data_IF_730360292946
#
_entry.id   IF_730360292946
#
_cell.length_a   1.000
_cell.length_b   1.000
_cell.length_c   1.000
_cell.angle_alpha   90.00
_cell.angle_beta   90.00
_cell.angle_gamma   90.00
#
_symmetry.space_group_name_H-M   'P 1'
#
loop_
_entity.id
_entity.type
_entity.pdbx_description
1 polymer ?
#
# COMPACT_ATOMS: atom_id res chain seq x y z
N UNK A 1 20.94 -7.47 21.26
CA UNK A 1 21.10 -7.34 19.70
C UNK A 1 19.69 -8.00 18.81
N UNK A 2 19.02 -7.49 17.89
CA UNK A 2 17.93 -7.64 17.33
C UNK A 2 18.10 -8.57 16.62
N UNK A 3 17.89 -9.62 15.38
CA UNK A 3 18.18 -10.72 14.28
C UNK A 3 17.24 -9.89 13.24
N UNK A 4 17.33 -9.93 12.53
CA UNK A 4 16.80 -9.38 11.16
C UNK A 4 16.91 -10.59 9.82
N UNK A 5 16.12 -11.39 9.67
CA UNK A 5 16.01 -12.18 8.15
C UNK A 5 15.58 -11.16 7.48
N UNK A 6 16.63 -11.02 5.99
CA UNK A 6 15.72 -10.64 4.93
C UNK A 6 15.90 -11.52 3.78
N UNK A 7 14.34 -11.48 3.53
CA UNK A 7 13.43 -12.38 2.27
C UNK A 7 13.92 -11.39 0.84
N UNK A 8 15.02 -11.84 -0.07
CA UNK A 8 14.82 -10.89 -1.06
C UNK A 8 15.59 -9.87 -1.50
N UNK A 9 15.90 -9.27 -2.01
CA UNK A 9 16.47 -7.82 -2.58
C UNK A 9 15.71 -6.72 -1.58
N UNK A 10 16.41 -6.36 -0.27
CA UNK A 10 15.49 -4.80 0.51
C UNK A 10 16.61 -4.24 0.45
N UNK A 11 15.96 -3.01 -0.14
CA UNK A 11 17.08 -1.77 -0.52
C UNK A 11 18.02 -1.51 0.61
N UNK A 12 18.97 -1.07 0.53
CA UNK A 12 19.94 -0.40 1.40
C UNK A 12 19.79 0.67 2.32
N UNK A 13 18.95 1.73 1.49
CA UNK A 13 18.30 2.58 2.25
C UNK A 13 17.79 2.33 3.30
N UNK A 14 16.82 1.46 3.29
CA UNK A 14 15.79 0.69 4.54
C UNK A 14 16.74 -0.27 5.26
N UNK A 15 17.48 -0.77 4.89
CA UNK A 15 18.35 -1.11 6.22
C UNK A 15 19.26 -0.62 6.89
N UNK A 16 19.66 0.36 6.36
CA UNK A 16 20.63 1.44 7.24
C UNK A 16 19.76 2.31 8.69
N UNK A 17 18.22 2.12 8.17
CA UNK A 17 17.60 2.24 9.63
C UNK A 17 17.66 1.80 10.77
N UNK A 18 18.39 0.78 10.57
CA UNK A 18 18.72 -0.49 11.79
C UNK A 18 20.03 -0.76 11.74
N UNK A 19 20.45 0.44 13.25
CA UNK A 19 21.69 0.55 13.49
C UNK A 19 22.84 -0.74 13.66
N UNK A 20 23.66 -1.17 12.97
CA UNK A 20 24.46 -2.28 13.50
C UNK A 20 24.56 -2.56 14.83
N UNK A 21 24.75 -1.67 15.75
CA UNK A 21 25.51 -2.25 17.45
C UNK A 21 24.20 -2.33 17.96
N UNK A 22 22.37 -2.49 17.27
CA UNK A 22 21.83 -3.05 17.85
C UNK A 22 20.99 -4.19 17.18
N UNK A 23 21.30 -4.33 15.66
CA UNK A 23 20.12 -5.20 15.06
C UNK A 23 21.67 -5.71 13.96
N UNK A 24 21.34 -7.53 14.01
CA UNK A 24 22.13 -8.13 13.31
C UNK A 24 21.26 -8.44 11.82
N UNK A 25 21.63 -7.81 10.66
CA UNK A 25 20.70 -7.84 9.36
C UNK A 25 21.15 -8.93 8.13
N UNK A 26 20.71 -10.40 8.13
CA UNK A 26 21.42 -11.10 7.07
C UNK A 26 20.19 -11.95 6.22
N UNK A 27 20.43 -12.60 5.15
CA UNK A 27 19.67 -13.05 4.58
C UNK A 27 19.48 -14.37 5.49
N UNK A 28 20.28 -15.46 6.05
CA UNK A 28 20.71 -16.26 6.60
C UNK A 28 20.85 -15.77 7.97
N UNK A 29 19.83 -16.07 8.92
CA UNK A 29 19.83 -15.99 10.61
C UNK A 29 19.32 -16.88 11.79
N UNK A 30 20.17 -17.23 12.21
CA UNK A 30 19.38 -18.65 13.22
C UNK A 30 18.67 -17.60 14.09
N UNK A 31 17.36 -18.21 14.52
CA UNK A 31 16.04 -17.22 16.06
C UNK A 31 15.94 -15.78 15.30
N UNK A 32 15.40 -15.59 14.05
CA UNK A 32 15.33 -13.99 13.67
C UNK A 32 14.23 -13.59 14.56
N UNK A 33 14.83 -12.18 15.10
CA UNK A 33 13.44 -11.06 15.73
C UNK A 33 11.89 -10.79 14.64
N UNK A 34 12.91 -10.27 13.68
CA UNK A 34 11.59 -10.22 12.59
C UNK A 34 12.20 -10.74 11.15
N UNK A 35 10.89 -10.28 10.41
CA UNK A 35 11.37 -10.79 8.40
C UNK A 35 11.18 -10.03 7.86
N UNK A 36 12.02 -9.18 7.30
CA UNK A 36 11.86 -8.11 6.24
C UNK A 36 11.65 -8.76 4.49
N UNK A 37 10.70 -8.74 3.76
CA UNK A 37 10.43 -9.39 2.83
C UNK A 37 10.12 -8.27 1.70
N UNK A 38 10.19 -8.74 0.11
CA UNK A 38 9.23 -7.89 -0.53
C UNK A 38 8.22 -8.53 -1.18
N UNK A 39 8.95 -9.85 -2.16
CA UNK A 39 7.63 -10.60 -3.30
C UNK A 39 8.12 -12.36 -2.73
N UNK A 40 8.94 -12.89 -2.19
CA UNK A 40 9.01 -13.66 -1.56
C UNK A 40 7.49 -14.13 -1.11
N UNK A 41 6.94 -15.54 -1.43
CA UNK A 41 6.26 -16.36 -1.13
C UNK A 41 5.94 -16.77 0.42
N UNK A 42 5.35 -16.60 1.36
CA UNK A 42 5.27 -16.85 2.81
C UNK A 42 4.47 -17.98 3.16
N UNK A 43 3.64 -18.49 2.72
CA UNK A 43 2.20 -19.49 2.69
C UNK A 43 2.96 -20.70 3.01
N UNK A 44 3.75 -21.02 2.76
CA UNK A 44 4.89 -23.13 2.80
C UNK A 44 5.91 -22.48 3.98
N UNK A 45 6.20 -21.20 4.27
CA UNK A 45 7.40 -21.01 4.91
C UNK A 45 7.50 -21.64 6.47
N UNK A 46 8.07 -22.36 7.08
CA UNK A 46 7.91 -22.51 8.51
C UNK A 46 8.75 -21.08 9.38
N UNK A 47 7.91 -20.43 9.85
CA UNK A 47 8.53 -19.19 10.74
C UNK A 47 8.78 -19.21 11.86
N UNK A 48 9.87 -19.15 12.36
CA UNK A 48 10.61 -19.31 13.63
C UNK A 48 9.60 -19.12 14.44
N UNK A 49 9.36 -19.65 16.26
CA UNK A 49 9.04 -19.07 16.90
C UNK A 49 9.39 -18.03 17.48
N UNK A 50 10.60 -17.75 17.46
CA UNK A 50 11.04 -16.40 17.70
C UNK A 50 10.53 -14.78 17.62
N UNK A 51 10.36 -14.70 15.80
CA UNK A 51 9.52 -14.45 15.05
C UNK A 51 8.03 -13.14 15.52
N UNK A 52 8.76 -12.04 15.55
CA UNK A 52 7.87 -10.66 16.69
C UNK A 52 6.73 -10.07 15.47
N UNK A 53 7.71 -9.65 14.27
CA UNK A 53 7.40 -9.06 13.41
C UNK A 53 7.65 -9.25 11.81
N UNK A 54 6.50 -9.06 10.64
CA UNK A 54 7.23 -9.28 9.86
C UNK A 54 6.89 -7.86 8.84
N UNK A 55 7.81 -7.58 8.05
CA UNK A 55 7.57 -6.38 7.30
C UNK A 55 7.71 -6.35 5.70
N UNK A 56 6.75 -5.98 5.46
CA UNK A 56 6.72 -6.14 3.68
C UNK A 56 7.18 -5.22 3.13
N UNK A 57 8.16 -4.62 2.19
CA UNK A 57 8.67 -3.89 1.52
C UNK A 57 8.28 -3.61 0.54
N UNK A 58 6.48 -3.12 0.62
CA UNK A 58 5.65 -2.60 -0.89
C UNK A 58 4.04 -2.64 0.10
N UNK A 59 2.93 -1.92 -0.48
CA UNK A 59 1.69 -2.06 -0.25
C UNK A 59 0.89 -3.10 0.25
N UNK A 60 1.10 -3.93 -0.70
CA UNK A 60 0.12 -5.29 -0.68
C UNK A 60 0.80 -6.41 0.22
N UNK A 61 -0.04 -7.41 0.70
CA UNK A 61 0.20 -8.50 1.84
C UNK A 61 0.02 -10.01 1.37
N UNK A 62 0.04 -9.82 0.21
CA UNK A 62 -0.81 -11.13 0.03
C UNK A 62 0.20 -12.61 -0.34
N UNK A 63 1.59 -12.36 -0.28
CA UNK A 63 2.49 -13.06 -0.09
C UNK A 63 2.65 -13.24 1.15
N UNK A 64 2.38 -13.05 2.30
CA UNK A 64 2.18 -13.66 4.23
C UNK A 64 0.87 -13.88 4.34
N UNK A 65 1.13 -14.86 4.96
CA UNK A 65 -0.33 -15.86 5.46
C UNK A 65 -0.51 -14.58 6.57
N UNK A 66 -1.47 -14.12 6.44
CA UNK A 66 -1.71 -12.80 7.80
C UNK A 66 -2.66 -12.66 8.81
N UNK A 67 -3.31 -14.06 8.69
CA UNK A 67 -4.21 -14.98 9.12
C UNK A 67 -3.30 -15.96 10.56
N UNK A 68 -2.67 -16.92 10.06
CA UNK A 68 -2.04 -17.08 10.40
C UNK A 68 -0.76 -16.31 11.68
N UNK A 69 -0.41 -15.19 10.99
CA UNK A 69 0.62 -14.57 12.09
C UNK A 69 -0.15 -14.07 13.28
N UNK A 70 -1.29 -13.44 12.82
CA UNK A 70 -2.43 -13.35 13.76
C UNK A 70 -2.78 -13.41 14.62
N UNK A 71 -2.86 -14.80 14.34
CA UNK A 71 -3.33 -16.25 15.64
C UNK A 71 -2.24 -15.83 16.41
N UNK A 72 -0.90 -16.21 15.80
CA UNK A 72 0.91 -15.94 16.98
C UNK A 72 1.14 -14.98 17.43
N UNK A 73 -0.08 -14.10 17.24
CA UNK A 73 0.36 -12.49 18.20
C UNK A 73 2.21 -12.03 17.02
N UNK A 74 1.97 -12.32 16.02
CA UNK A 74 3.13 -11.59 15.38
C UNK A 74 2.43 -10.35 14.52
N UNK A 75 2.93 -9.39 14.45
CA UNK A 75 2.75 -8.43 14.06
C UNK A 75 3.55 -8.17 12.31
N UNK A 76 2.23 -7.93 11.31
CA UNK A 76 2.57 -7.85 10.53
C UNK A 76 2.42 -6.16 9.68
N UNK A 77 3.73 -5.92 8.96
CA UNK A 77 3.50 -4.18 8.73
C UNK A 77 3.98 -4.40 7.00
N UNK A 78 3.08 -3.07 6.33
CA UNK A 78 3.35 -2.69 5.01
C UNK A 78 3.79 -1.57 4.63
N UNK A 79 4.12 -0.80 3.69
CA UNK A 79 4.52 0.55 3.01
C UNK A 79 3.10 1.00 2.56
N UNK A 80 2.41 1.21 3.06
CA UNK A 80 1.46 2.51 2.38
C UNK A 80 1.71 3.68 2.42
N UNK A 81 1.40 3.97 0.45
CA UNK A 81 1.67 5.11 -0.10
C UNK A 81 2.90 5.67 -0.05
N UNK A 82 3.82 4.47 -0.12
CA UNK A 82 5.39 5.09 -0.05
C UNK A 82 5.49 4.81 -2.11
N UNK A 83 5.02 3.97 -2.42
CA UNK A 83 5.33 4.08 -3.96
C UNK A 83 4.19 5.31 -4.26
N UNK A 84 3.77 5.81 -3.93
CA UNK A 84 2.30 6.66 -4.24
C UNK A 84 2.95 7.70 -5.37
N UNK A 85 4.01 8.37 -5.09
CA UNK A 85 4.36 9.10 -6.46
C UNK A 85 4.76 8.20 -7.50
N UNK A 86 5.25 6.93 -7.78
CA UNK A 86 5.89 6.36 -8.58
C UNK A 86 4.21 5.68 -10.04
N UNK A 87 3.24 5.66 -8.63
CA UNK A 87 2.21 4.99 -9.13
C UNK A 87 1.61 6.68 -10.26
N UNK A 88 1.60 7.75 -9.16
CA UNK A 88 0.89 8.78 -9.88
C UNK A 88 1.59 9.03 -10.94
N UNK A 89 2.53 8.78 -11.56
CA UNK A 89 3.85 9.17 -12.33
C UNK A 89 3.39 8.21 -13.65
N UNK A 90 3.27 6.95 -13.43
CA UNK A 90 2.43 6.12 -14.73
C UNK A 90 1.36 6.34 -14.71
N UNK A 91 0.59 6.60 -13.94
CA UNK A 91 -1.11 7.37 -14.03
C UNK A 91 -1.12 8.15 -15.28
N UNK A 92 0.24 9.22 -15.03
CA UNK A 92 0.16 10.67 -16.10
C UNK A 92 0.93 10.01 -17.53
N UNK A 93 1.49 8.75 -17.25
CA UNK A 93 1.95 8.59 -18.57
C UNK A 93 0.71 7.51 -19.26
N UNK A 94 0.52 6.71 -18.78
CA UNK A 94 -0.81 6.09 -19.12
C UNK A 94 -1.86 6.80 -20.02
N UNK A 95 -2.12 7.92 -19.21
CA UNK A 95 -3.30 9.13 -19.60
C UNK A 95 -2.63 9.58 -20.97
N UNK A 96 -1.37 10.09 -21.19
CA UNK A 96 -0.60 10.68 -22.15
C UNK A 96 -0.55 9.66 -23.41
N UNK A 97 -0.16 8.59 -23.26
CA UNK A 97 0.01 7.49 -24.12
C UNK A 97 -1.48 6.67 -24.83
N UNK A 98 -2.35 6.85 -23.71
CA UNK A 98 -3.85 6.78 -24.66
C UNK A 98 -4.13 8.06 -25.55
N UNK A 99 -4.06 9.41 -24.61
CA UNK A 99 -4.61 10.30 -25.58
C UNK A 99 -4.35 10.93 -26.71
N UNK A 100 -3.00 10.35 -26.99
CA UNK A 100 -1.78 10.40 -28.34
C UNK A 100 -1.63 9.57 -28.68
N UNK A 101 -2.26 8.06 -28.60
CA UNK A 101 -1.86 6.90 -29.33
C UNK A 101 -0.38 6.55 -29.52
N UNK A 102 0.56 6.85 -28.24
CA UNK A 102 1.89 7.00 -28.21
C UNK A 102 2.10 5.19 -28.41
N UNK A 103 1.65 4.50 -28.29
CA UNK A 103 2.47 2.99 -28.22
C UNK A 103 1.88 1.96 -29.73
N UNK A 104 0.90 3.02 -30.39
CA UNK A 104 0.61 2.45 -31.51
C UNK A 104 1.55 3.28 -32.40
N UNK A 105 1.49 4.32 -32.62
CA UNK A 105 2.95 5.06 -33.10
C UNK A 105 3.94 4.54 -33.14
N UNK A 106 4.73 4.44 -31.75
CA UNK A 106 5.71 3.76 -31.58
C UNK A 106 6.05 2.44 -32.14
N UNK A 107 4.99 1.80 -32.63
CA UNK A 107 4.49 0.32 -32.88
C UNK A 107 4.82 0.74 -34.67
N UNK A 108 4.03 1.64 -34.87
CA UNK A 108 4.17 2.02 -36.61
C UNK A 108 5.79 2.14 -36.92
N UNK A 109 6.31 3.01 -36.40
CA UNK A 109 7.27 4.08 -36.58
C UNK A 109 8.59 2.80 -36.49
N UNK A 110 8.41 1.95 -35.65
CA UNK A 110 9.28 0.57 -35.70
C UNK A 110 9.52 -0.48 -36.64
N UNK A 111 8.61 -0.47 -37.41
CA UNK A 111 7.70 -1.18 -38.53
C UNK A 111 8.48 -0.23 -39.72
N UNK A 112 8.68 0.96 -40.14
CA UNK A 112 8.87 1.42 -41.23
C UNK A 112 10.39 0.64 -41.63
N UNK A 113 10.21 0.21 -42.85
CA UNK A 113 11.43 -0.12 -43.72
C UNK A 113 11.53 0.66 -45.13
N UNK A 114 13.12 0.78 -45.57
CA UNK A 114 13.61 1.54 -46.64
C UNK A 114 14.77 2.43 -46.46
N UNK A 115 14.98 3.48 -47.18
CA UNK A 115 15.53 3.87 -46.72
C UNK A 115 15.04 5.66 -46.42
N UNK A 116 15.64 6.90 -46.10
CA UNK A 116 15.22 7.32 -45.18
C UNK A 116 14.83 8.34 -46.18
N UNK A 117 14.16 8.54 -47.38
CA UNK A 117 13.32 8.58 -47.88
C UNK A 117 12.21 8.15 -48.22
N UNK A 118 12.02 7.32 -48.12
CA UNK A 118 10.82 6.30 -48.47
C UNK A 118 10.25 5.95 -46.73
N UNK A 119 11.25 6.35 -45.72
CA UNK A 119 10.48 5.98 -44.07
C UNK A 119 9.89 7.51 -43.85
N UNK A 120 10.40 9.18 -44.74
CA UNK A 120 9.69 9.92 -44.38
C UNK A 120 8.87 10.16 -45.27
N UNK A 121 8.43 9.15 -46.40
CA UNK A 121 7.09 9.71 -46.91
C UNK A 121 6.47 8.50 -46.15
N UNK A 122 6.46 7.65 -45.82
CA UNK A 122 5.82 6.32 -44.99
C UNK A 122 5.09 7.36 -43.94
N UNK A 123 6.03 8.41 -43.31
CA UNK A 123 5.53 8.92 -41.78
C UNK A 123 4.50 9.52 -42.55
N UNK A 124 4.61 10.72 -43.44
CA UNK A 124 3.77 11.78 -43.89
C UNK A 124 2.75 11.02 -43.99
N UNK A 125 2.38 9.88 -45.20
CA UNK A 125 1.16 9.40 -45.54
C UNK A 125 0.48 8.97 -43.86
N UNK A 126 1.25 8.36 -42.98
CA UNK A 126 0.62 7.42 -41.99
C UNK A 126 0.00 8.01 -40.86
N UNK A 127 0.97 9.26 -40.42
CA UNK A 127 0.51 10.09 -39.20
C UNK A 127 -0.65 10.54 -38.50
N UNK A 128 -1.68 10.26 -39.73
CA UNK A 128 -2.81 11.03 -39.57
C UNK A 128 -3.98 10.11 -38.54
N UNK A 129 -3.19 8.31 -38.99
CA UNK A 129 -4.24 7.48 -38.23
C UNK A 129 -3.75 7.55 -36.82
N UNK A 130 -2.96 7.80 -36.05
CA UNK A 130 -2.58 8.48 -34.98
C UNK A 130 -2.79 10.08 -34.18
N UNK A 131 -3.91 10.19 -34.99
CA UNK A 131 -4.67 11.51 -34.50
C UNK A 131 -5.52 11.48 -33.01
N UNK A 132 -4.43 12.29 -31.91
CA UNK A 132 -5.30 12.06 -30.25
C UNK A 132 -6.05 13.16 -30.26
N UNK A 133 -5.88 13.41 -28.73
CA UNK A 133 -6.98 14.64 -27.75
C UNK A 133 -5.85 14.95 -26.65
N UNK A 134 -6.05 16.37 -26.44
CA UNK A 134 -5.29 17.21 -25.69
C UNK A 134 -5.91 16.75 -24.15
N UNK A 135 -5.65 16.83 -23.23
CA UNK A 135 -6.21 16.84 -21.44
C UNK A 135 -6.39 17.92 -21.13
N UNK A 136 -6.53 18.95 -21.48
CA UNK A 136 -6.99 20.56 -20.99
C UNK A 136 -8.49 20.50 -21.10
N UNK A 137 -9.45 20.92 -20.34
CA UNK A 137 -10.90 21.18 -20.30
C UNK A 137 -11.52 19.52 -19.89
N UNK A 138 -10.72 18.60 -20.61
CA UNK A 138 -11.39 17.23 -19.78
C UNK A 138 -11.16 16.98 -18.53
N UNK A 139 -12.29 15.74 -17.98
CA UNK A 139 -12.69 15.49 -17.10
C UNK A 139 -11.85 14.25 -16.82
N UNK A 140 -11.41 14.57 -15.71
CA UNK A 140 -10.69 13.09 -14.93
C UNK A 140 -11.32 12.54 -13.63
N UNK A 141 -12.01 11.22 -13.64
CA UNK A 141 -13.00 10.68 -12.94
C UNK A 141 -11.72 9.93 -11.55
N UNK A 142 -11.10 10.59 -10.50
CA UNK A 142 -10.63 9.43 -9.53
C UNK A 142 -11.66 8.65 -8.48
N UNK A 143 -11.19 7.22 -8.77
CA UNK A 143 -12.25 6.54 -7.88
C UNK A 143 -10.98 5.87 -6.78
N UNK A 144 -11.09 6.32 -5.47
CA UNK A 144 -10.52 6.38 -4.38
C UNK A 144 -9.43 7.66 -4.20
N UNK A 145 -9.85 8.52 -3.18
CA UNK A 145 -8.48 9.68 -2.46
C UNK A 145 -8.18 8.86 -2.09
N UNK A 146 -7.15 8.03 -1.92
CA UNK A 146 -6.16 7.70 -0.63
C UNK A 146 -4.95 8.67 -0.91
N UNK A 147 -3.80 7.87 -0.32
CA UNK A 147 -2.47 8.42 -1.13
C UNK A 147 -2.01 8.65 -2.58
N UNK A 148 -2.67 7.76 -2.87
CA UNK A 148 -2.16 8.06 -5.03
C UNK A 148 -3.23 9.30 -5.54
N UNK A 149 -4.69 8.54 -4.94
CA UNK A 149 -5.46 9.05 -5.89
C UNK A 149 -5.53 10.68 -5.61
N UNK A 150 -5.52 10.85 -4.17
CA UNK A 150 -4.98 12.59 -4.86
C UNK A 150 -4.04 13.10 -5.10
N UNK A 151 -2.68 12.52 -5.36
CA UNK A 151 -1.46 13.10 -5.87
C UNK A 151 -1.75 12.92 -7.46
N UNK A 152 -2.82 12.01 -7.99
CA UNK A 152 -3.49 11.74 -9.57
C UNK A 152 -4.26 12.95 -9.53
N UNK A 153 -5.18 13.08 -8.60
CA UNK A 153 -6.37 14.52 -8.85
C UNK A 153 -5.50 16.04 -8.78
N UNK A 154 -4.59 16.29 -8.08
CA UNK A 154 -3.82 17.40 -7.83
C UNK A 154 -3.04 17.37 -9.38
N UNK A 155 -2.23 16.33 -9.66
CA UNK A 155 -1.57 16.25 -10.85
C UNK A 155 -2.29 16.76 -12.22
N UNK A 156 -3.28 16.08 -12.25
CA UNK A 156 -4.43 16.32 -13.72
C UNK A 156 -4.89 17.68 -13.39
N UNK A 157 -4.90 18.40 -12.28
CA UNK A 157 -5.47 19.82 -12.07
C UNK A 157 -4.38 20.39 -12.71
N UNK A 158 -2.79 20.14 -12.67
CA UNK A 158 -2.00 20.88 -13.33
C UNK A 158 -1.74 20.70 -14.95
N UNK A 159 -2.21 19.96 -15.34
CA UNK A 159 -2.63 19.36 -16.48
C UNK A 159 -3.66 20.16 -17.29
N UNK A 160 -4.35 21.04 -16.55
CA UNK A 160 -5.74 22.00 -16.74
C UNK A 160 -6.87 20.71 -17.11
N UNK A 161 -6.86 19.60 -16.30
CA UNK A 161 -8.39 18.72 -16.62
C UNK A 161 -9.31 19.23 -15.43
N UNK A 162 -10.53 19.07 -15.59
CA UNK A 162 -11.27 18.70 -14.44
C UNK A 162 -11.27 18.20 -13.98
N UNK A 163 -11.36 17.66 -12.61
CA UNK A 163 -11.50 16.71 -11.94
C UNK A 163 -12.43 16.10 -10.37
N UNK A 164 -12.79 15.20 -11.35
CA UNK A 164 -14.38 14.23 -9.83
C UNK A 164 -13.68 13.48 -9.26
N UNK A 165 -13.60 13.41 -8.06
CA UNK A 165 -13.15 12.23 -7.01
C UNK A 165 -14.67 11.81 -6.56
N UNK A 166 -14.77 10.56 -6.26
CA UNK A 166 -15.51 9.39 -5.32
C UNK A 166 -14.58 8.79 -4.37
N UNK A 167 -14.68 9.01 -2.96
CA UNK A 167 -13.79 8.22 -2.25
C UNK A 167 -15.14 8.19 -0.88
N UNK A 168 -15.97 7.20 -0.47
CA UNK A 168 -16.88 7.25 0.70
C UNK A 168 -16.26 7.14 1.78
N UNK A 169 -14.83 6.67 1.97
CA UNK A 169 -13.87 7.04 3.30
C UNK A 169 -12.91 7.55 3.43
N UNK A 170 -12.84 8.27 2.50
CA UNK A 170 -11.77 9.72 2.54
C UNK A 170 -11.01 10.27 4.31
N UNK A 171 -9.98 10.37 4.29
CA UNK A 171 -9.76 10.75 5.50
C UNK A 171 -9.59 11.79 5.98
N UNK A 172 -9.75 12.94 6.67
CA UNK A 172 -9.01 13.81 6.95
C UNK A 172 -8.07 14.81 6.57
N UNK A 173 -7.12 14.06 6.72
CA UNK A 173 -5.29 13.74 6.38
C UNK A 173 -5.64 13.94 4.81
N UNK A 174 -6.13 12.96 3.73
CA UNK A 174 -6.39 12.87 2.35
C UNK A 174 -6.82 14.39 2.03
N UNK A 175 -8.16 14.75 2.43
CA UNK A 175 -9.26 15.41 1.91
C UNK A 175 -7.99 17.35 2.19
N UNK A 176 -7.45 17.12 3.22
CA UNK A 176 -6.74 18.20 3.27
C UNK A 176 -5.84 18.70 2.73
N UNK A 177 -4.95 17.39 1.61
CA UNK A 177 -4.10 17.26 0.66
C UNK A 177 -4.76 17.71 -0.72
N UNK A 178 -6.12 17.62 -1.14
CA UNK A 178 -6.59 17.84 -2.07
C UNK A 178 -6.85 19.25 -2.91
N UNK A 179 -6.56 19.60 -4.11
CA UNK A 179 -6.90 21.18 -4.47
C UNK A 179 -8.13 21.65 -4.48
N UNK A 180 -8.77 22.64 -3.64
CA UNK A 180 -10.11 22.62 -2.95
C UNK A 180 -10.77 23.10 -4.35
N UNK A 181 -10.67 22.80 -5.87
CA UNK A 181 -11.44 22.74 -7.32
C UNK A 181 -11.77 21.55 -7.89
N UNK A 182 -11.20 20.72 -7.24
CA UNK A 182 -11.72 18.63 -7.19
C UNK A 182 -13.24 18.80 -6.48
N UNK A 183 -14.10 18.15 -7.51
CA UNK A 183 -15.41 18.01 -7.44
C UNK A 183 -15.54 16.58 -6.75
N UNK A 184 -16.64 16.62 -5.58
CA UNK A 184 -16.69 15.56 -5.06
C UNK A 184 -18.11 15.14 -5.66
N UNK A 185 -17.83 13.90 -6.34
CA UNK A 185 -18.77 12.81 -7.28
C UNK A 185 -19.82 12.44 -6.07
N UNK A 186 -21.07 12.05 -6.14
CA UNK A 186 -22.40 11.39 -5.33
C UNK A 186 -22.29 10.32 -5.39
N UNK A 187 -21.80 9.66 -6.48
CA UNK A 187 -21.74 7.88 -6.60
C UNK A 187 -20.92 7.72 -8.00
N UNK A 188 -20.09 6.33 -7.82
CA UNK A 188 -19.77 5.55 -8.92
C UNK A 188 -20.28 6.43 -10.16
N UNK A 189 -21.65 5.99 -10.30
CA UNK A 189 -22.14 5.90 -11.32
C UNK A 189 -22.44 7.57 -11.99
N UNK A 190 -22.61 8.40 -10.77
CA UNK A 190 -22.27 10.22 -11.36
C UNK A 190 -20.87 10.26 -11.95
N UNK A 191 -20.10 9.92 -11.12
CA UNK A 191 -18.43 9.78 -11.67
C UNK A 191 -18.22 9.51 -12.97
N UNK A 192 -18.78 8.66 -13.60
CA UNK A 192 -18.13 7.51 -14.84
C UNK A 192 -19.29 8.64 -15.93
N UNK A 193 -20.72 8.63 -15.35
CA UNK A 193 -21.18 9.48 -16.56
C UNK A 193 -20.68 10.88 -16.90
N UNK A 194 -19.75 11.53 -16.04
CA UNK A 194 -19.00 12.78 -16.23
C UNK A 194 -17.76 13.20 -16.74
N UNK A 195 -17.11 11.75 -16.78
CA UNK A 195 -15.34 11.56 -16.82
C UNK A 195 -15.09 11.12 -18.55
N UNK A 196 -14.56 11.82 -18.63
CA UNK A 196 -13.68 11.25 -20.22
C UNK A 196 -12.55 10.12 -19.88
N UNK A 197 -12.02 10.33 -18.58
CA UNK A 197 -10.58 9.35 -18.34
C UNK A 197 -11.66 9.26 -16.72
N UNK A 198 -10.80 7.58 -16.29
CA UNK A 198 -11.34 7.42 -15.14
C UNK A 198 -9.96 6.47 -14.63
N UNK A 199 -9.92 6.69 -13.59
CA UNK A 199 -8.60 6.15 -12.98
C UNK A 199 -9.06 5.85 -11.38
N UNK A 200 -8.61 4.11 -11.10
CA UNK A 200 -9.19 3.47 -9.83
C UNK A 200 -7.62 3.60 -9.00
N UNK A 201 -7.75 3.44 -8.08
CA UNK A 201 -6.93 3.81 -6.55
C UNK A 201 -7.76 3.03 -5.41
N UNK A 202 -8.38 1.82 -5.20
CA UNK A 202 -8.84 1.18 -4.69
C UNK A 202 -8.41 0.17 -4.82
N UNK A 203 -8.83 -0.93 -3.02
CA UNK A 203 -8.12 -2.36 -3.68
C UNK A 203 -9.34 -3.32 -4.02
N UNK A 204 -9.26 -3.98 -3.93
CA UNK A 204 -9.97 -5.26 -5.34
C UNK A 204 -10.59 -6.10 -3.44
N UNK A 205 -11.82 -5.82 -3.16
CA UNK A 205 -12.88 -6.43 -2.70
C UNK A 205 -14.40 -6.83 -3.15
N UNK A 206 -15.24 -7.58 -2.44
CA UNK A 206 -16.12 -7.94 -3.20
C UNK A 206 -16.84 -6.62 -3.90
N UNK A 207 -16.84 -5.08 -3.06
CA UNK A 207 -17.36 -4.13 -3.36
C UNK A 207 -16.97 -3.83 -4.71
N UNK A 208 -15.88 -3.48 -5.10
CA UNK A 208 -14.97 -2.98 -5.78
C UNK A 208 -14.75 -3.85 -6.89
N UNK A 209 -15.00 -5.47 -6.76
CA UNK A 209 -14.66 -6.30 -7.80
C UNK A 209 -15.71 -6.20 -9.27
N UNK A 210 -15.16 -5.99 -10.44
CA UNK A 210 -16.44 -5.68 -11.47
C UNK A 210 -17.16 -4.57 -11.25
N UNK A 211 -16.51 -3.41 -10.40
CA UNK A 211 -17.06 -1.87 -10.45
C UNK A 211 -17.15 -1.16 -11.19
N UNK A 212 -16.26 -1.72 -12.58
CA UNK A 212 -17.13 -0.95 -13.97
C UNK A 212 -17.34 -2.16 -15.02
N UNK A 213 -18.47 -2.35 -14.79
CA UNK A 213 -19.48 -3.55 -15.81
C UNK A 213 -19.67 -3.08 -17.11
N UNK A 214 -20.71 -3.36 -17.68
CA UNK A 214 -21.06 -3.20 -19.21
C UNK A 214 -22.18 -2.13 -18.51
N UNK A 215 -22.90 -1.94 -17.63
CA UNK A 215 -23.80 -1.13 -17.46
C UNK A 215 -23.15 0.55 -17.08
N UNK A 216 -22.40 0.42 -16.17
CA UNK A 216 -21.86 1.59 -16.05
C UNK A 216 -20.78 1.77 -17.39
N UNK A 217 -19.71 1.11 -17.92
CA UNK A 217 -19.34 1.86 -19.12
C UNK A 217 -20.33 2.17 -20.21
N UNK A 218 -21.94 1.84 -20.31
CA UNK A 218 -22.33 1.83 -20.96
C UNK A 218 -23.04 3.62 -20.74
N UNK A 219 -22.88 4.08 -19.43
CA UNK A 219 -23.13 5.10 -18.88
C UNK A 219 -22.16 6.09 -19.11
N UNK A 220 -20.86 5.94 -19.40
CA UNK A 220 -19.61 6.67 -19.64
C UNK A 220 -20.21 7.61 -21.21
N UNK A 221 -19.32 8.68 -21.80
CA UNK A 221 -19.71 9.73 -22.23
C UNK A 221 -18.59 8.13 -23.35
N UNK A 222 -19.39 8.62 -24.96
CA UNK A 222 -18.53 8.07 -26.03
C UNK A 222 -16.97 8.52 -26.45
N UNK A 223 -16.57 7.81 -25.97
CA UNK A 223 -14.74 7.77 -26.29
C UNK A 223 -13.80 8.04 -24.72
N UNK A 224 -14.49 7.69 -24.17
CA UNK A 224 -14.11 7.18 -22.82
C UNK A 224 -13.00 6.62 -22.43
N UNK A 225 -11.79 6.58 -21.46
CA UNK A 225 -10.63 6.18 -21.54
C UNK A 225 -10.35 5.64 -19.91
N UNK A 226 -9.85 3.99 -19.81
CA UNK A 226 -9.88 3.87 -18.26
C UNK A 226 -8.55 3.42 -18.42
N UNK A 227 -7.97 3.50 -17.23
CA UNK A 227 -6.75 3.62 -16.23
C UNK A 227 -6.93 2.89 -15.20
N UNK A 228 -6.30 1.54 -15.22
CA UNK A 228 -5.98 0.75 -14.33
C UNK A 228 -4.97 0.30 -13.61
N UNK A 229 -4.14 1.13 -12.60
CA UNK A 229 -2.99 1.14 -12.17
C UNK A 229 -3.21 0.47 -10.30
N UNK A 230 -4.52 -0.16 -9.43
CA UNK A 230 -4.51 -0.42 -9.03
C UNK A 230 -4.87 -1.87 -8.43
N UNK A 231 -5.64 -2.82 -9.06
CA UNK A 231 -5.47 -4.17 -9.35
C UNK A 231 -6.33 -4.71 -10.40
N UNK A 232 -6.11 -5.75 -11.27
CA UNK A 232 -7.42 -6.65 -12.01
C UNK A 232 -8.31 -7.33 -11.27
N UNK A 233 -9.40 -7.25 -11.82
CA UNK A 233 -10.25 -7.77 -11.30
C UNK A 233 -11.85 -6.36 -10.84
N UNK A 234 -11.42 -4.88 -10.93
CA UNK A 234 -11.55 -3.98 -10.83
C UNK A 234 -12.63 -3.27 -11.80
N UNK A 235 -11.85 -3.72 -13.44
CA UNK A 235 -12.83 -3.50 -14.19
C UNK A 235 -13.77 -5.03 -14.69
N UNK A 236 -14.42 -5.43 -15.36
CA UNK A 236 -14.47 -6.34 -16.11
C UNK A 236 -14.36 -5.99 -17.81
N UNK A 237 -13.04 -7.07 -17.63
CA UNK A 237 -12.41 -7.43 -19.19
C UNK A 237 -12.98 -7.33 -19.99
N UNK A 238 -13.97 -8.12 -20.13
CA UNK A 238 -14.87 -8.82 -21.13
C UNK A 238 -15.72 -7.69 -21.66
N UNK A 239 -16.72 -7.37 -20.62
CA UNK A 239 -17.28 -5.88 -21.11
C UNK A 239 -16.70 -4.72 -21.43
N UNK A 240 -15.46 -4.35 -21.14
CA UNK A 240 -14.26 -3.47 -21.48
C UNK A 240 -13.75 -3.90 -23.07
N UNK A 241 -13.63 -5.21 -23.20
CA UNK A 241 -13.31 -5.57 -24.32
C UNK A 241 -14.49 -5.33 -25.51
N UNK A 242 -15.57 -5.55 -25.18
CA UNK A 242 -16.41 -5.38 -26.22
C UNK A 242 -16.96 -3.72 -26.19
N UNK A 243 -17.07 -3.30 -25.42
CA UNK A 243 -17.32 -2.06 -25.16
C UNK A 243 -15.87 -0.84 -26.42
N UNK A 244 -15.09 -1.53 -26.51
CA UNK A 244 -13.44 -0.89 -26.85
C UNK A 244 -14.01 -1.44 -28.57
N UNK A 245 -14.37 -2.54 -29.08
CA UNK A 245 -14.94 -3.07 -30.35
C UNK A 245 -15.95 -2.11 -31.11
N UNK A 246 -16.68 -1.79 -30.01
CA UNK A 246 -18.01 -1.29 -30.32
C UNK A 246 -17.62 0.24 -30.50
N UNK A 247 -16.88 0.86 -30.08
CA UNK A 247 -16.10 2.23 -29.88
C UNK A 247 -16.85 2.93 -28.70
N UNK A 248 -17.05 2.47 -28.33
CA UNK A 248 -17.72 3.18 -26.84
C UNK A 248 -17.00 4.12 -25.79
N UNK A 249 -15.60 2.92 -25.87
CA UNK A 249 -14.26 3.10 -25.28
C UNK A 249 -13.65 3.85 -26.36
N UNK A 250 -12.52 4.69 -26.27
CA UNK A 250 -11.52 5.01 -26.82
C UNK A 250 -10.28 4.41 -26.72
N UNK A 251 -9.79 3.70 -25.40
CA UNK A 251 -8.42 3.07 -25.04
C UNK A 251 -8.57 2.55 -23.24
N UNK A 252 -7.94 1.44 -23.32
CA UNK A 252 -7.62 1.04 -21.75
C UNK A 252 -6.47 0.59 -21.56
N UNK A 253 -6.13 1.34 -20.21
CA UNK A 253 -4.40 1.34 -20.64
C UNK A 253 -4.66 0.63 -18.47
N UNK A 254 -3.59 -0.37 -18.76
CA UNK A 254 -3.37 -1.05 -17.58
C UNK A 254 -2.36 -2.04 -17.00
N UNK A 255 -1.93 -1.82 -15.80
CA UNK A 255 -0.76 -3.06 -15.05
C UNK A 255 -0.65 -4.31 -14.96
N UNK A 256 -1.95 -4.73 -15.86
CA UNK A 256 -2.63 -6.47 -15.24
C UNK A 256 -3.08 -6.50 -16.83
N UNK A 257 -1.88 -7.73 -17.47
CA UNK A 257 -1.96 -7.82 -18.58
C UNK A 257 -2.33 -9.53 -18.82
N UNK A 258 -3.46 -9.41 -19.47
CA UNK A 258 -4.29 -10.78 -19.51
C UNK A 258 -4.25 -11.74 -21.38
N UNK A 259 -4.56 -12.92 -21.92
CA UNK A 259 -4.71 -12.86 -22.90
C UNK A 259 -5.78 -12.33 -23.52
N UNK A 260 -6.59 -11.97 -22.90
CA UNK A 260 -7.76 -10.98 -23.57
C UNK A 260 -7.38 -9.71 -24.05
N UNK A 261 -6.78 -9.45 -22.72
CA UNK A 261 -6.20 -7.40 -23.10
C UNK A 261 -4.64 -7.37 -23.82
N UNK A 262 -4.01 -8.37 -23.96
CA UNK A 262 -2.73 -7.67 -24.55
C UNK A 262 -1.91 -7.70 -25.71
N UNK A 263 -3.12 -7.92 -27.10
CA UNK A 263 -3.29 -7.87 -28.42
C UNK A 263 -3.92 -7.26 -29.08
N UNK A 264 -4.81 -6.44 -27.74
CA UNK A 264 -6.06 -5.63 -28.55
C UNK A 264 -5.30 -4.48 -28.51
N UNK A 265 -6.16 -4.27 -29.87
CA UNK A 265 -5.31 -2.56 -30.72
C UNK A 265 -5.23 -1.08 -29.74
N UNK A 266 -6.48 -1.09 -28.90
CA UNK A 266 -6.90 -0.24 -28.20
C UNK A 266 -7.03 -0.49 -26.17
N UNK A 267 -6.01 -1.11 -26.41
CA UNK A 267 -5.39 -2.15 -25.13
C UNK A 267 -3.97 -1.23 -24.87
N UNK A 268 -3.31 -1.18 -23.78
CA UNK A 268 -1.75 -0.85 -23.04
C UNK A 268 -1.83 -1.69 -21.97
N UNK A 269 -1.33 -3.10 -22.03
CA UNK A 269 -0.80 -3.48 -20.83
C UNK A 269 0.70 -3.38 -20.43
N UNK A 270 0.56 -3.14 -19.07
CA UNK A 270 2.10 -3.02 -18.71
C UNK A 270 2.40 -3.84 -17.18
N UNK A 271 3.76 -4.55 -17.25
CA UNK A 271 3.91 -5.53 -16.80
C UNK A 271 4.31 -5.45 -14.76
N UNK A 272 2.79 -4.20 -14.28
CA UNK A 272 2.86 -4.33 -12.92
C UNK A 272 3.67 -3.30 -12.70
N UNK A 273 4.09 -2.21 -13.30
CA UNK A 273 5.27 -1.48 -13.34
C UNK A 273 4.73 -0.27 -11.99
N UNK A 274 3.71 -0.41 -11.15
CA UNK A 274 2.97 0.92 -10.59
C UNK A 274 4.00 1.38 -9.02
N UNK A 275 4.52 0.49 -8.87
CA UNK A 275 5.77 0.60 -7.25
C UNK A 275 7.41 0.52 -8.28
N UNK A 276 7.39 0.23 -9.25
CA UNK A 276 8.95 -0.34 -9.90
C UNK A 276 9.57 0.87 -9.89
N UNK A 277 10.23 1.46 -9.29
CA UNK A 277 11.00 2.88 -9.48
C UNK A 277 11.88 2.63 -7.98
N UNK A 278 13.41 2.79 -8.22
CA UNK A 278 14.39 3.01 -7.12
C UNK A 278 13.85 3.78 -5.73
N UNK A 279 13.25 4.83 -6.17
CA UNK A 279 12.61 5.78 -5.01
C UNK A 279 11.72 5.17 -4.42
N UNK A 280 10.74 4.48 -4.91
CA UNK A 280 9.15 3.99 -4.70
C UNK A 280 9.90 2.68 -3.66
N UNK A 281 11.36 1.92 -4.06
CA UNK A 281 11.75 0.52 -3.77
C UNK A 281 12.48 1.01 -2.09
N UNK A 282 13.24 2.18 -2.24
CA UNK A 282 14.02 2.95 -0.95
C UNK A 282 12.84 3.38 -0.24
N UNK A 283 12.03 3.81 -0.29
CA UNK A 283 10.46 4.47 0.37
C UNK A 283 9.82 3.54 1.21
N UNK A 284 9.89 2.51 0.19
CA UNK A 284 9.12 0.90 1.40
C UNK A 284 9.95 0.52 1.91
N UNK A 285 11.42 0.29 1.82
CA UNK A 285 12.40 0.04 2.38
C UNK A 285 12.54 0.11 3.92
N UNK A 286 12.37 2.02 3.61
CA UNK A 286 13.09 2.63 4.52
C UNK A 286 11.64 2.63 5.58
N UNK A 287 10.48 2.65 5.41
CA UNK A 287 9.06 2.80 6.01
C UNK A 287 8.79 1.44 6.46
N UNK A 288 9.00 0.35 6.19
CA UNK A 288 8.86 -0.80 7.03
C UNK A 288 10.33 -1.45 8.05
N UNK A 289 11.33 -0.59 7.54
CA UNK A 289 12.51 -0.63 8.67
C UNK A 289 11.81 -0.39 9.87
N UNK A 290 11.80 1.36 9.84
CA UNK A 290 10.89 2.27 10.91
C UNK A 290 9.80 1.51 11.61
N UNK A 291 9.13 0.72 11.01
CA UNK A 291 8.08 0.68 11.61
C UNK A 291 8.46 -0.86 12.53
N UNK A 292 8.94 -1.86 12.13
CA UNK A 292 9.65 -2.85 12.32
C UNK A 292 10.63 -2.82 14.01
N UNK A 293 11.73 -1.18 13.57
CA UNK A 293 11.94 -1.06 14.64
C UNK A 293 11.41 -0.83 16.31
N UNK A 294 10.26 0.29 15.67
CA UNK A 294 9.83 0.99 16.33
C UNK A 294 9.29 0.15 17.04
N UNK A 295 8.49 -0.88 16.83
CA UNK A 295 7.78 -2.52 17.28
C UNK A 295 9.13 -2.83 18.03
N UNK A 296 9.64 -3.63 17.80
CA UNK A 296 11.20 -3.93 18.40
C UNK A 296 11.56 -3.10 19.35
N UNK A 297 11.87 -2.40 20.07
CA UNK A 297 12.61 -1.17 20.61
C UNK A 297 11.48 -0.82 21.62
N UNK A 298 9.85 -0.31 20.78
CA UNK A 298 9.33 0.37 21.86
C UNK A 298 7.94 -0.22 22.34
N UNK A 299 7.56 -1.26 21.20
CA UNK A 299 6.63 -1.47 21.20
C UNK A 299 4.85 -1.17 20.05
N UNK A 300 5.46 -0.04 19.96
CA UNK A 300 4.42 0.81 18.86
C UNK A 300 4.23 0.60 17.64
N UNK A 301 2.97 0.73 17.22
CA UNK A 301 2.40 -0.05 16.04
C UNK A 301 1.81 1.28 15.30
N UNK A 302 2.15 0.98 14.38
CA UNK A 302 1.79 2.16 13.04
C UNK A 302 1.54 1.65 11.79
N UNK A 303 0.60 1.56 10.70
CA UNK A 303 0.27 0.52 10.00
C UNK A 303 0.65 -0.63 9.77
N UNK A 304 0.15 -1.24 10.66
CA UNK A 304 -0.02 -2.99 10.66
C UNK A 304 -1.53 -3.25 10.39
N UNK A 305 -1.23 -4.35 9.30
CA UNK A 305 -2.08 -4.87 8.46
C UNK A 305 -3.15 -5.44 9.46
N UNK A 306 -3.02 -6.46 10.40
CA UNK A 306 -3.51 -6.99 11.35
C UNK A 306 -3.71 -6.64 13.21
N UNK A 307 -2.74 -5.70 13.23
CA UNK A 307 -2.72 -4.89 14.69
C UNK A 307 -3.17 -3.31 14.81
N UNK A 308 -3.77 -3.06 15.81
CA UNK A 308 -4.53 -1.59 15.79
C UNK A 308 -3.11 -0.80 15.98
N UNK A 309 -2.93 0.66 15.46
CA UNK A 309 -2.25 1.58 15.43
C UNK A 309 -2.57 2.06 17.21
N UNK A 310 -1.18 2.08 17.72
CA UNK A 310 -0.49 2.25 19.05
C UNK A 310 0.52 2.93 18.97
N UNK A 311 1.06 3.95 19.65
CA UNK A 311 2.19 4.50 19.96
C UNK A 311 1.84 5.62 21.48
N UNK A 312 2.43 5.01 22.47
CA UNK A 312 3.46 5.65 23.24
C UNK A 312 4.10 5.99 23.43
N UNK A 313 4.68 6.76 23.75
CA UNK A 313 5.76 8.08 23.29
C UNK A 313 6.48 7.19 24.81
N UNK A 314 7.78 7.17 24.84
CA UNK A 314 9.01 6.27 25.75
C UNK A 314 9.15 8.17 26.92
N UNK A 315 8.78 7.80 28.29
CA UNK A 315 9.28 8.73 29.27
C UNK A 315 10.30 8.37 30.16
N UNK A 316 10.93 7.16 29.85
CA UNK A 316 11.98 7.01 30.38
C UNK A 316 11.79 5.58 31.31
N UNK A 317 10.69 5.20 31.39
CA UNK A 317 10.67 4.19 32.29
C UNK A 317 10.53 2.60 31.56
N UNK A 318 10.50 1.19 32.54
CA UNK A 318 10.34 0.25 31.63
C UNK A 318 8.85 -0.11 31.15
N UNK A 319 8.93 -0.82 29.98
CA UNK A 319 7.82 -0.88 29.45
C UNK A 319 7.60 -2.47 28.86
N UNK A 320 6.31 -2.69 28.76
CA UNK A 320 5.22 -3.77 28.76
C UNK A 320 4.78 -3.82 27.55
N UNK A 321 4.97 -4.64 26.98
CA UNK A 321 3.99 -4.81 25.16
C UNK A 321 3.23 -6.35 25.59
N UNK A 322 1.73 -5.95 25.71
CA UNK A 322 0.69 -7.51 25.60
C UNK A 322 0.18 -7.20 24.15
N UNK A 323 0.11 -8.45 23.66
CA UNK A 323 -0.62 -8.68 22.55
C UNK A 323 -1.73 -9.69 22.98
N UNK A 324 -3.07 -9.71 22.55
CA UNK A 324 -3.79 -10.49 23.81
C UNK A 324 -5.66 -10.72 22.36
N UNK A 325 -6.06 -11.64 22.27
CA UNK A 325 -7.40 -11.39 22.41
C UNK A 325 -8.71 -10.33 22.94
N UNK A 326 -9.17 -9.91 21.79
CA UNK A 326 -10.06 -8.91 22.29
C UNK A 326 -11.25 -9.56 22.70
N UNK A 327 -11.16 -9.82 24.48
CA UNK A 327 -11.89 -10.51 25.06
C UNK A 327 -12.12 -9.60 26.22
N UNK A 328 -13.32 -9.66 26.94
CA UNK A 328 -13.70 -8.76 28.14
C UNK A 328 -12.81 -9.41 29.32
N UNK A 329 -12.54 -8.20 30.40
CA UNK A 329 -11.63 -8.40 31.47
C UNK A 329 -10.14 -8.60 31.41
N UNK A 330 -9.40 -8.27 29.91
CA UNK A 330 -8.14 -8.75 29.77
C UNK A 330 -6.78 -7.53 30.33
N UNK A 331 -7.62 -6.52 30.70
CA UNK A 331 -6.80 -5.31 30.67
C UNK A 331 -7.00 -5.02 32.48
N UNK A 332 -8.23 -5.89 33.17
CA UNK A 332 -8.44 -5.99 34.67
C UNK A 332 -7.57 -6.88 35.09
N UNK A 333 -7.30 -8.01 34.78
CA UNK A 333 -6.09 -9.46 34.56
C UNK A 333 -5.02 -9.08 34.78
N UNK A 334 -4.46 -8.15 33.83
CA UNK A 334 -3.06 -7.92 33.54
C UNK A 334 -2.72 -6.70 34.69
N UNK A 335 -3.51 -5.93 34.65
CA UNK A 335 -3.33 -4.99 36.18
C UNK A 335 -3.47 -5.78 37.42
N UNK A 336 -3.72 -6.60 37.28
CA UNK A 336 -3.86 -7.22 38.80
C UNK A 336 -2.41 -7.87 38.86
N UNK A 337 -2.27 -8.26 38.13
CA UNK A 337 -1.62 -9.25 38.36
C UNK A 337 0.13 -8.00 38.60
N UNK A 338 -0.28 -7.43 37.70
CA UNK A 338 1.56 -6.36 38.05
C UNK A 338 1.20 -5.66 39.26
N UNK A 339 -0.10 -5.19 39.74
CA UNK A 339 0.01 -4.76 41.19
C UNK A 339 0.30 -6.08 42.33
N UNK A 340 -0.15 -7.07 41.88
CA UNK A 340 0.23 -8.82 42.79
C UNK A 340 1.89 -8.15 43.66
N UNK A 341 2.50 -7.81 41.65
CA UNK A 341 3.99 -8.08 41.78
C UNK A 341 4.70 -6.72 42.30
N UNK A 342 3.98 -5.76 42.77
CA UNK A 342 4.10 -4.35 43.81
C UNK A 342 4.43 -3.72 42.49
N UNK A 343 3.85 -4.10 41.27
CA UNK A 343 4.95 -3.06 40.21
C UNK A 343 3.38 -1.71 39.98
N UNK A 344 4.31 -0.51 39.85
CA UNK A 344 3.09 1.03 39.70
C UNK A 344 3.23 1.49 38.31
N UNK A 345 1.73 1.16 37.92
CA UNK A 345 1.19 1.23 35.88
C UNK A 345 1.65 3.14 36.01
N UNK A 346 2.53 3.48 35.19
CA UNK A 346 3.00 4.79 35.31
C UNK A 346 2.07 5.87 33.99
N UNK A 347 1.88 4.88 33.07
CA UNK A 347 1.68 5.00 31.61
C UNK A 347 0.73 3.84 30.87
N UNK A 348 -0.61 3.91 30.32
CA UNK A 348 -1.58 2.35 30.12
C UNK A 348 -1.68 3.18 28.48
N UNK A 349 -1.83 2.29 27.59
CA UNK A 349 -2.84 2.45 26.36
C UNK A 349 -3.09 0.76 26.13
N UNK A 350 -4.15 0.95 25.58
CA UNK A 350 -4.88 0.05 25.31
C UNK A 350 -5.35 -0.04 23.90
N UNK A 351 -5.56 -0.73 22.56
CA UNK A 351 -5.54 -0.01 21.78
C UNK A 351 -6.88 -1.56 21.17
N UNK A 352 -7.51 -1.72 20.38
CA UNK A 352 -8.15 -3.15 19.65
C UNK A 352 -8.82 -2.75 18.06
N UNK A 353 -8.41 -3.96 17.32
CA UNK A 353 -8.82 -3.89 15.98
C UNK A 353 -9.18 -5.49 15.63
N UNK A 354 -10.50 -5.75 15.76
CA UNK A 354 -10.96 -6.83 15.44
C UNK A 354 -10.84 -7.63 16.47
N UNK A 355 -10.71 -8.86 16.26
CA UNK A 355 -10.22 -10.52 17.32
C UNK A 355 -9.32 -9.95 18.40
N UNK A 356 -7.96 -8.69 18.10
CA UNK A 356 -7.02 -8.71 18.70
C UNK A 356 -6.67 -7.38 19.16
N UNK A 357 -5.84 -6.99 20.39
CA UNK A 357 -5.89 -5.91 20.95
C UNK A 357 -4.38 -5.59 21.89
N UNK A 358 -3.63 -4.64 21.57
CA UNK A 358 -2.52 -4.49 22.10
C UNK A 358 -2.37 -3.19 23.40
N UNK A 359 -1.57 -4.18 24.47
CA UNK A 359 -1.72 -2.91 25.45
C UNK A 359 -0.26 -2.49 25.35
N UNK A 360 0.07 -1.21 25.91
CA UNK A 360 1.45 -0.84 25.97
C UNK A 360 1.40 -0.26 27.38
N UNK A 361 2.14 -0.68 28.53
CA UNK A 361 2.03 -0.33 29.76
C UNK A 361 3.66 0.13 30.44
N UNK A 362 3.94 1.11 31.09
CA UNK A 362 4.70 1.67 31.22
C UNK A 362 4.91 1.53 32.77
N UNK A 363 5.73 0.96 33.31
CA UNK A 363 5.91 0.62 34.54
C UNK A 363 7.07 1.71 35.28
N UNK A 364 7.20 1.60 37.20
CA UNK A 364 8.20 2.59 37.57
C UNK A 364 9.36 1.95 37.59
N UNK A 365 9.22 0.48 37.51
CA UNK A 365 11.13 -0.74 37.40
C UNK A 365 10.74 -1.77 36.79
N UNK A 366 11.61 -2.43 36.73
CA UNK A 366 11.73 -3.58 35.64
C UNK A 366 10.89 -4.39 35.90
N UNK A 367 9.92 -5.16 34.99
CA UNK A 367 9.06 -6.38 35.12
C UNK A 367 9.65 -7.75 35.37
N UNK A 368 9.27 -8.20 36.66
CA UNK A 368 10.44 -9.66 36.98
C UNK A 368 9.67 -10.62 35.53
N UNK A 369 10.92 -11.45 35.43
CA UNK A 369 10.72 -12.52 34.47
C UNK A 369 9.22 -13.72 35.08
N UNK A 370 8.94 -13.61 36.73
CA UNK A 370 7.75 -14.10 36.89
C UNK A 370 6.17 -13.55 36.43
N UNK A 371 6.25 -12.12 36.48
CA UNK A 371 5.49 -11.61 36.20
C UNK A 371 5.04 -12.10 34.63
N UNK A 372 5.74 -11.41 34.28
CA UNK A 372 6.14 -11.80 32.33
C UNK A 372 5.31 -13.07 31.71
N UNK A 373 6.15 -14.05 32.34
CA UNK A 373 5.10 -15.60 32.56
C UNK A 373 3.14 -15.54 32.86
N UNK A 374 3.22 -15.19 33.90
CA UNK A 374 1.78 -15.01 34.92
C UNK A 374 1.18 -14.23 33.54
N UNK A 375 1.14 -13.14 33.37
CA UNK A 375 0.87 -12.28 32.16
C UNK A 375 0.72 -13.52 31.03
N UNK A 376 1.46 -14.01 30.98
CA UNK A 376 1.89 -15.10 29.32
C UNK A 376 0.59 -16.04 29.63
N UNK A 377 0.31 -16.77 30.85
CA UNK A 377 -0.73 -17.70 31.07
C UNK A 377 -2.14 -17.37 31.55
N UNK A 378 -2.07 -16.14 31.08
CA UNK A 378 -3.69 -15.48 31.06
C UNK A 378 -4.56 -16.31 29.56
N UNK A 379 -5.52 -16.74 29.71
CA UNK A 379 -6.28 -16.98 28.72
C UNK A 379 -6.24 -16.40 27.23
N UNK A 380 -6.04 -15.91 26.26
CA UNK A 380 -6.25 -15.26 25.23
C UNK A 380 -5.05 -14.57 25.29
N UNK A 381 -4.20 -14.31 25.79
CA UNK A 381 -2.59 -13.78 25.91
C UNK A 381 -1.63 -14.37 24.81
N UNK A 382 -1.37 -13.72 23.83
CA UNK A 382 -0.67 -14.25 22.69
C UNK A 382 0.68 -14.08 22.58
N UNK A 383 1.43 -12.99 23.50
CA UNK A 383 2.90 -12.22 23.68
C UNK A 383 2.95 -11.16 24.62
N UNK A 384 3.76 -11.59 25.19
CA UNK A 384 3.89 -10.39 26.22
C UNK A 384 5.89 -10.33 26.41
N UNK A 385 5.79 -9.03 26.22
CA UNK A 385 7.79 -8.27 25.76
C UNK A 385 7.51 -7.39 27.01
N UNK A 386 8.29 -7.33 27.78
CA UNK A 386 9.52 -7.11 28.90
C UNK A 386 10.27 -6.00 27.58
N UNK A 387 10.44 -4.44 27.42
CA UNK A 387 11.25 -3.61 26.98
C UNK A 387 11.73 -2.64 27.82
N UNK A 388 13.05 -3.06 27.76
CA UNK A 388 14.30 -2.15 28.51
C UNK A 388 14.25 -0.50 28.53
N UNK A 389 15.06 0.12 29.13
CA UNK A 389 14.58 1.51 29.07
C UNK A 389 15.19 1.97 27.84
N UNK A 390 14.19 2.72 26.91
CA UNK A 390 14.98 2.49 25.90
C UNK A 390 15.52 3.61 25.86
N UNK A 391 16.67 3.73 24.98
CA UNK A 391 17.70 4.77 24.64
C UNK A 391 17.07 6.19 24.66
N UNK A 392 17.25 7.11 25.99
CA UNK A 392 16.57 8.25 25.80
C UNK A 392 17.33 9.46 24.58
N UNK A 393 15.94 9.55 24.37
CA UNK A 393 15.85 10.81 23.27
C UNK A 393 17.12 11.83 23.25
N UNK A 394 18.09 11.45 22.31
CA UNK A 394 19.04 12.45 22.76
C UNK A 394 18.86 13.53 22.61
N UNK A 395 19.19 14.61 23.80
CA UNK A 395 19.35 16.34 23.43
C UNK A 395 19.58 16.23 22.18
N UNK A 396 18.58 17.07 21.55
CA UNK A 396 19.50 17.97 20.15
C UNK A 396 18.70 19.49 20.57
N UNK A 397 19.92 19.79 21.26
CA UNK A 397 20.01 21.38 21.39
C UNK A 397 19.61 21.85 19.99
#
# INVERSE_FOLDING_TARGET
MFKIQTLNNISVAGLNRLPRESYEVASEVGHPDAILVRSAKMHEMVIPGTVKAIGRAGAGVNNIPVAAMSERGIAVFNAPGANANAVKELVLAGMLIAARNIAQAAKFARGLEGDDAAINKAVEAGKKQFVGMELPGRTLGVIGLGAIGVLVANAARSLGMKVIGFDPSITVRAAWKLQSDVEAALSVDDLVARSDFITFHVPLTDQTRHMINAERIANMPDGAVLLNFSRSGIIDDDAAVTALDAGKLYAYVCDFPSNLLKDHPRVVTLPHLGASTREAEDNCAIMVAEQVRAYLEDGNVSNSVNFPDIVLPRNGGHRMAVVNRNVPNMVGQISTDLAEAGLNIVDMLNRSRGDLAVTLIDVDRPCPEGTAREIAGIEGVLSVRCLGTGAAAGEQA
#
